data_IF_499482118519
#
_entry.id   IF_499482118519
#
_cell.length_a   1.000
_cell.length_b   1.000
_cell.length_c   1.000
_cell.angle_alpha   90.00
_cell.angle_beta   90.00
_cell.angle_gamma   90.00
#
_symmetry.space_group_name_H-M   'P 1'
#
loop_
_entity.id
_entity.type
_entity.pdbx_description
1 polymer ?
#
# COMPACT_ATOMS: atom_id res chain seq x y z
N UNK A 1 41.91 22.69 -1.48
CA UNK A 1 41.40 22.09 -0.69
C UNK A 1 39.64 22.20 -1.03
N UNK A 2 39.53 21.18 -2.05
CA UNK A 2 38.15 20.74 -2.31
C UNK A 2 37.29 19.85 -1.89
N UNK A 3 37.02 19.58 -0.80
CA UNK A 3 36.19 17.98 -0.61
C UNK A 3 35.29 18.68 0.12
N UNK A 4 33.95 18.82 0.03
CA UNK A 4 33.37 19.27 0.67
C UNK A 4 31.24 19.15 0.51
N UNK A 5 31.49 18.48 -1.08
CA UNK A 5 29.71 18.46 -1.29
C UNK A 5 29.65 16.87 -1.75
N UNK A 6 30.77 16.19 -2.03
CA UNK A 6 30.59 14.14 -2.56
C UNK A 6 30.19 13.58 -1.11
N UNK A 7 31.05 13.81 -0.24
CA UNK A 7 31.35 13.16 0.62
C UNK A 7 29.81 13.64 1.93
N UNK A 8 29.54 14.61 1.96
CA UNK A 8 27.84 14.94 2.55
C UNK A 8 26.96 14.22 2.09
N UNK A 9 27.02 13.76 0.65
CA UNK A 9 26.21 13.01 -0.04
C UNK A 9 26.07 11.66 0.57
N UNK A 10 26.75 11.24 0.96
CA UNK A 10 26.89 9.86 1.43
C UNK A 10 26.61 9.32 2.64
N UNK A 11 26.39 10.85 3.50
CA UNK A 11 25.88 10.27 5.23
C UNK A 11 24.96 9.81 4.96
N UNK A 12 24.59 9.01 6.28
CA UNK A 12 23.41 8.31 6.54
C UNK A 12 23.00 8.74 7.89
N UNK A 13 21.28 9.13 7.54
CA UNK A 13 20.70 10.02 8.70
C UNK A 13 19.63 9.39 9.03
N UNK A 14 18.95 9.44 10.14
CA UNK A 14 18.16 8.79 10.80
C UNK A 14 16.86 9.13 10.49
N UNK A 15 15.94 8.07 9.82
CA UNK A 15 14.63 8.63 9.22
C UNK A 15 13.93 7.85 10.11
N UNK A 16 12.66 9.04 9.72
CA UNK A 16 11.33 8.99 10.59
C UNK A 16 10.28 8.87 9.71
N UNK A 17 9.59 7.97 9.77
CA UNK A 17 8.25 7.70 8.70
C UNK A 17 6.86 7.92 9.82
N UNK A 18 6.64 9.49 9.18
CA UNK A 18 5.50 10.16 10.01
C UNK A 18 4.27 9.76 8.20
N UNK A 19 3.17 9.18 9.22
CA UNK A 19 1.86 8.69 8.43
C UNK A 19 0.54 9.50 8.52
N UNK A 20 0.08 10.73 8.07
CA UNK A 20 -0.71 11.53 8.79
C UNK A 20 -2.25 11.05 8.98
N UNK A 21 -2.81 10.99 10.13
CA UNK A 21 -4.79 10.72 10.15
C UNK A 21 -5.22 10.74 8.94
N UNK A 22 -4.81 12.26 8.18
CA UNK A 22 -6.26 12.41 6.82
C UNK A 22 -5.46 11.40 5.47
N UNK A 23 -4.21 11.37 5.74
CA UNK A 23 -3.66 10.02 4.54
C UNK A 23 -4.22 8.36 4.83
N UNK A 24 -4.23 7.98 5.85
CA UNK A 24 -5.37 7.06 6.27
C UNK A 24 -6.57 6.87 6.43
N UNK A 25 -7.07 7.94 6.41
CA UNK A 25 -8.43 8.51 6.38
C UNK A 25 -8.69 8.66 5.11
N UNK A 26 -8.13 9.19 4.17
CA UNK A 26 -8.69 8.63 2.79
C UNK A 26 -8.15 7.23 2.42
N UNK A 27 -6.88 7.21 2.71
CA UNK A 27 -6.95 5.31 2.04
C UNK A 27 -8.09 4.41 2.27
N UNK A 28 -8.37 4.40 3.57
CA UNK A 28 -10.14 3.71 3.94
C UNK A 28 -10.81 3.96 2.98
N UNK A 29 -10.82 5.71 2.91
CA UNK A 29 -12.41 5.83 2.05
C UNK A 29 -12.24 5.31 0.79
N UNK A 30 -10.65 5.57 0.32
CA UNK A 30 -10.64 4.41 -1.40
C UNK A 30 -11.06 2.98 -1.49
N UNK A 31 -10.32 2.36 -0.30
CA UNK A 31 -10.46 0.95 0.27
C UNK A 31 -12.26 0.50 0.32
N UNK A 32 -12.89 1.98 0.81
CA UNK A 32 -14.23 1.32 1.27
C UNK A 32 -14.98 1.17 -0.70
N UNK A 33 -14.93 2.32 -1.48
CA UNK A 33 -15.26 2.48 -2.25
C UNK A 33 -15.04 1.71 -3.57
N UNK A 34 -14.24 0.43 -3.12
CA UNK A 34 -13.55 -0.67 -4.25
C UNK A 34 -14.50 -1.07 -5.10
N UNK A 35 -14.52 -0.88 -6.41
CA UNK A 35 -15.61 -1.97 -7.40
C UNK A 35 -15.25 -3.01 -7.73
N UNK A 36 -15.97 -4.00 -7.65
CA UNK A 36 -15.45 -5.47 -7.24
C UNK A 36 -16.10 -5.77 -9.25
N UNK A 37 -14.67 -6.66 -9.94
CA UNK A 37 -15.42 -7.68 -10.99
C UNK A 37 -16.36 -8.41 -10.62
N UNK A 38 -16.67 -9.10 -11.30
CA UNK A 38 -17.32 -10.71 -11.47
C UNK A 38 -16.40 -11.90 -10.85
N UNK A 39 -17.00 -12.63 -10.09
CA UNK A 39 -15.80 -14.05 -9.70
C UNK A 39 -15.50 -14.71 -10.85
N UNK A 40 -14.51 -15.19 -10.57
CA UNK A 40 -13.46 -15.96 -11.68
C UNK A 40 -14.49 -16.96 -12.14
N UNK A 41 -13.68 -17.62 -13.14
CA UNK A 41 -14.56 -18.23 -14.17
C UNK A 41 -14.39 -20.09 -13.60
N UNK A 42 -13.06 -19.88 -13.45
CA UNK A 42 -12.68 -21.44 -12.81
C UNK A 42 -11.87 -21.03 -11.11
N UNK A 43 -12.04 -22.28 -10.15
CA UNK A 43 -12.08 -22.55 -8.88
C UNK A 43 -9.83 -22.22 -8.70
N UNK A 44 -9.43 -22.51 -9.69
CA UNK A 44 -8.23 -22.33 -9.66
C UNK A 44 -7.22 -21.05 -9.58
N UNK A 45 -6.04 -20.63 -8.98
CA UNK A 45 -5.47 -19.43 -9.42
C UNK A 45 -4.94 -19.33 -10.35
N UNK A 46 -5.16 -19.79 -11.55
CA UNK A 46 -4.32 -19.46 -13.12
C UNK A 46 -4.83 -18.25 -13.28
N UNK A 47 -5.86 -17.67 -13.23
CA UNK A 47 -6.40 -16.37 -13.33
C UNK A 47 -5.74 -15.02 -12.36
N UNK A 48 -4.88 -15.45 -11.23
CA UNK A 48 -4.40 -14.75 -10.27
C UNK A 48 -5.05 -14.23 -8.86
N UNK A 49 -5.32 -13.42 -8.14
CA UNK A 49 -5.76 -13.82 -7.17
C UNK A 49 -7.39 -14.19 -6.62
N UNK A 50 -7.79 -14.53 -6.04
CA UNK A 50 -9.14 -15.08 -6.12
C UNK A 50 -9.90 -13.33 -5.39
N UNK A 51 -11.36 -13.00 -5.99
CA UNK A 51 -12.16 -12.40 -5.14
C UNK A 51 -12.39 -12.16 -4.33
N UNK A 52 -12.82 -13.50 -3.32
CA UNK A 52 -12.86 -13.56 -2.31
C UNK A 52 -11.47 -13.27 -1.11
N UNK A 53 -10.24 -13.30 -1.65
CA UNK A 53 -9.22 -12.82 -0.61
C UNK A 53 -9.07 -11.55 -1.03
N UNK A 54 -9.11 -10.71 -2.49
CA UNK A 54 -9.58 -9.38 -2.55
C UNK A 54 -10.57 -8.41 -1.37
N UNK A 55 -11.39 -9.88 -1.03
CA UNK A 55 -12.73 -9.25 -0.25
C UNK A 55 -11.92 -8.87 1.02
N UNK A 56 -11.29 -10.11 1.61
CA UNK A 56 -11.08 -10.21 2.89
C UNK A 56 -9.94 -8.86 3.25
N UNK A 57 -8.95 -9.10 2.27
CA UNK A 57 -7.99 -7.75 2.74
C UNK A 57 -8.31 -6.29 2.23
N UNK A 58 -9.58 -6.00 1.83
CA UNK A 58 -10.22 -4.90 2.05
C UNK A 58 -11.04 -4.54 2.82
N UNK A 59 -11.28 -5.84 3.86
CA UNK A 59 -12.04 -5.85 4.91
C UNK A 59 -11.27 -5.34 6.23
N UNK A 60 -10.10 -6.03 5.91
CA UNK A 60 -8.77 -5.89 6.97
C UNK A 60 -8.28 -4.52 6.96
N UNK A 61 -7.86 -3.98 5.86
CA UNK A 61 -7.45 -2.62 5.77
C UNK A 61 -8.44 -1.25 5.68
N UNK A 62 -9.56 -2.12 5.42
CA UNK A 62 -10.67 -0.73 6.03
C UNK A 62 -11.39 -0.68 7.43
N UNK A 63 -11.22 -1.48 7.81
CA UNK A 63 -12.18 -1.87 9.28
C UNK A 63 -11.03 -1.88 10.36
N UNK A 64 -10.01 -3.04 10.25
CA UNK A 64 -9.14 -3.91 11.23
C UNK A 64 -7.71 -3.00 11.27
#
# INVERSE_FOLDING_TARGET
>A
MTTSTLETATEVHPFHVEVTEDVLTDLRRRIAATRWPEKETIAYESQGVQLATMQELVRYWGTE
#
